data_IF_998622001832
#
_entry.id   IF_998622001832
#
_cell.length_a   1.000
_cell.length_b   1.000
_cell.length_c   1.000
_cell.angle_alpha   90.00
_cell.angle_beta   90.00
_cell.angle_gamma   90.00
#
_symmetry.space_group_name_H-M   'P 1'
#
loop_
_entity.id
_entity.type
_entity.pdbx_description
1 polymer ?
#
# COMPACT_ATOMS: atom_id res chain seq x y z
N UNK A 1 -24.39 75.79 26.66
CA UNK A 1 -25.66 74.30 26.97
C UNK A 1 -24.94 73.33 26.12
N UNK A 2 -23.90 72.79 26.80
CA UNK A 2 -23.64 71.78 26.43
C UNK A 2 -24.10 70.28 26.81
N UNK A 3 -24.33 69.31 25.75
CA UNK A 3 -25.05 67.93 26.27
C UNK A 3 -23.80 66.90 25.70
N UNK A 4 -23.28 66.71 27.29
CA UNK A 4 -22.03 65.19 26.87
C UNK A 4 -22.69 63.93 26.70
N UNK A 5 -22.56 63.46 25.85
CA UNK A 5 -23.10 61.89 25.55
C UNK A 5 -22.21 61.01 26.37
N UNK A 6 -22.66 60.34 27.59
CA UNK A 6 -21.75 59.32 27.91
C UNK A 6 -22.30 58.21 27.00
N UNK A 7 -20.78 57.71 27.24
CA UNK A 7 -20.51 56.35 26.60
C UNK A 7 -20.50 55.40 27.14
N UNK A 8 -21.26 54.24 27.29
CA UNK A 8 -21.14 52.91 27.86
C UNK A 8 -20.41 52.20 27.76
N UNK A 9 -19.33 52.25 28.16
CA UNK A 9 -18.44 51.06 28.23
C UNK A 9 -18.88 49.54 28.43
N UNK A 10 -20.14 49.15 28.97
CA UNK A 10 -19.97 47.99 29.18
C UNK A 10 -20.39 46.86 28.41
N UNK A 11 -21.29 47.44 27.45
CA UNK A 11 -21.58 46.40 25.85
C UNK A 11 -20.69 45.36 25.00
N UNK A 12 -19.34 46.36 25.10
CA UNK A 12 -18.61 45.77 24.46
C UNK A 12 -17.50 44.74 24.93
N UNK A 13 -17.51 44.12 26.46
CA UNK A 13 -16.92 43.05 27.12
C UNK A 13 -17.78 41.93 27.05
N UNK A 14 -18.80 42.01 27.10
CA UNK A 14 -19.29 40.90 27.07
C UNK A 14 -19.69 39.95 25.71
N UNK A 15 -19.26 40.62 24.60
CA UNK A 15 -19.61 40.07 23.19
C UNK A 15 -18.37 39.01 23.23
N UNK A 16 -17.06 39.77 23.45
CA UNK A 16 -15.55 39.21 23.21
C UNK A 16 -15.75 37.90 24.05
N UNK A 17 -16.09 37.53 25.40
CA UNK A 17 -16.51 36.66 26.17
C UNK A 17 -17.30 35.30 26.13
N UNK A 18 -18.38 35.70 25.27
CA UNK A 18 -19.42 35.02 24.91
C UNK A 18 -18.48 34.05 23.26
N UNK A 19 -18.05 34.99 22.70
CA UNK A 19 -17.01 34.55 21.16
C UNK A 19 -16.16 33.46 21.62
N UNK A 20 -15.32 34.02 22.59
CA UNK A 20 -14.45 33.24 23.36
C UNK A 20 -14.60 31.63 23.97
N UNK A 21 -15.66 32.20 24.41
CA UNK A 21 -16.27 30.68 25.09
C UNK A 21 -16.88 29.50 24.44
N UNK A 22 -17.71 30.43 23.18
CA UNK A 22 -17.98 28.75 21.92
C UNK A 22 -16.64 28.54 21.36
N UNK A 23 -15.71 29.32 21.10
CA UNK A 23 -14.53 29.08 20.16
C UNK A 23 -13.90 27.81 21.29
N UNK A 24 -14.05 28.07 22.47
CA UNK A 24 -13.41 27.06 23.27
C UNK A 24 -13.90 26.12 23.43
N UNK A 25 -15.32 26.19 23.35
CA UNK A 25 -16.00 24.30 23.61
C UNK A 25 -16.30 23.57 22.30
N UNK A 26 -16.19 24.51 20.96
CA UNK A 26 -15.60 23.58 20.03
C UNK A 26 -14.48 23.00 19.57
N UNK A 27 -13.37 23.77 20.27
CA UNK A 27 -11.99 23.09 20.32
C UNK A 27 -11.52 21.88 20.93
N UNK A 28 -12.58 21.74 22.39
CA UNK A 28 -12.91 20.99 23.16
C UNK A 28 -13.46 19.71 22.67
N UNK A 29 -14.35 20.04 21.68
CA UNK A 29 -15.10 18.97 21.36
C UNK A 29 -14.34 18.07 20.01
N UNK A 30 -13.70 18.93 19.46
CA UNK A 30 -13.27 18.35 18.43
C UNK A 30 -11.87 17.35 18.79
N UNK A 31 -11.27 17.64 19.95
CA UNK A 31 -10.24 16.48 20.84
C UNK A 31 -10.79 15.28 21.49
N UNK A 32 -12.17 15.68 21.64
CA UNK A 32 -12.74 14.09 22.35
C UNK A 32 -12.76 12.73 20.90
N UNK A 33 -12.97 13.15 19.77
CA UNK A 33 -12.92 12.27 18.81
C UNK A 33 -11.38 11.67 18.66
N UNK A 34 -10.62 12.13 19.42
CA UNK A 34 -9.17 11.31 18.87
C UNK A 34 -8.83 10.45 20.24
N UNK A 35 -9.39 10.70 21.31
CA UNK A 35 -8.99 9.82 22.69
C UNK A 35 -9.43 8.28 22.51
N UNK A 36 -11.19 8.43 21.88
CA UNK A 36 -11.29 7.03 21.34
C UNK A 36 -10.69 5.99 20.86
N UNK A 37 -10.09 6.60 19.80
CA UNK A 37 -9.34 5.75 18.63
C UNK A 37 -7.99 5.11 19.73
N UNK A 38 -7.08 6.03 20.51
CA UNK A 38 -6.50 5.65 21.34
C UNK A 38 -6.75 5.26 22.15
N UNK A 39 -7.66 5.10 22.58
CA UNK A 39 -8.23 3.99 24.20
C UNK A 39 -8.55 3.04 23.99
N UNK A 40 -9.03 2.17 22.25
CA UNK A 40 -9.67 1.15 21.20
C UNK A 40 -8.08 0.90 21.33
N UNK A 41 -6.63 1.22 21.34
CA UNK A 41 -5.61 0.74 20.48
C UNK A 41 -4.31 0.52 21.61
N UNK A 42 -5.12 1.42 22.76
CA UNK A 42 -4.44 1.32 24.15
C UNK A 42 -4.34 -0.19 24.72
N UNK A 43 -6.03 -0.32 24.97
CA UNK A 43 -7.01 -1.56 25.11
C UNK A 43 -6.34 -3.11 24.65
N UNK A 44 -6.23 -2.66 22.88
CA UNK A 44 -5.96 -3.96 22.47
C UNK A 44 -4.43 -4.28 22.99
N UNK A 45 -3.70 -3.70 22.86
CA UNK A 45 -2.21 -3.12 23.40
C UNK A 45 -1.95 -3.84 24.06
N UNK A 46 -2.66 -3.17 25.64
CA UNK A 46 -2.72 -4.35 27.14
C UNK A 46 -3.40 -5.18 27.06
N UNK A 47 -4.30 -5.62 26.25
CA UNK A 47 -4.43 -7.34 26.21
C UNK A 47 -3.77 -7.86 25.41
N UNK A 48 -2.52 -7.23 24.59
CA UNK A 48 -1.26 -8.43 24.21
C UNK A 48 -0.34 -8.43 24.81
N UNK A 49 -0.32 -7.18 25.52
CA UNK A 49 0.96 -7.39 26.42
C UNK A 49 0.69 -8.51 27.47
N UNK A 50 -0.66 -8.48 28.00
CA UNK A 50 -0.94 -9.14 29.00
C UNK A 50 -0.62 -10.86 28.97
N UNK A 51 -1.41 -11.13 27.68
CA UNK A 51 -1.37 -12.87 27.04
C UNK A 51 0.25 -13.03 26.77
N UNK A 52 0.71 -12.28 26.84
CA UNK A 52 2.55 -12.34 26.87
C UNK A 52 3.30 -12.71 28.13
N UNK A 53 2.74 -12.56 29.24
CA UNK A 53 3.53 -12.37 30.53
C UNK A 53 3.54 -13.59 31.41
N UNK A 54 2.51 -14.46 30.83
CA UNK A 54 2.01 -15.64 31.49
C UNK A 54 1.31 -17.30 30.76
N UNK A 55 1.37 -16.59 29.31
CA UNK A 55 0.91 -17.58 28.59
C UNK A 55 2.16 -18.45 28.16
N UNK A 56 1.67 -19.86 28.09
CA UNK A 56 3.13 -21.29 27.03
C UNK A 56 3.36 -20.99 25.41
N UNK A 57 2.09 -19.75 25.04
CA UNK A 57 2.28 -19.31 23.72
C UNK A 57 3.15 -18.04 23.41
N UNK A 58 4.81 -18.68 23.18
CA UNK A 58 6.08 -17.44 23.20
C UNK A 58 5.55 -16.59 21.92
N UNK A 59 4.93 -15.55 22.11
CA UNK A 59 4.47 -14.33 20.66
C UNK A 59 6.26 -14.49 20.14
N UNK A 60 6.17 -14.80 18.82
CA UNK A 60 7.67 -14.00 18.58
C UNK A 60 8.00 -12.96 18.35
N UNK A 61 8.76 -12.40 18.55
CA UNK A 61 8.82 -10.29 17.86
C UNK A 61 8.79 -10.36 16.91
N UNK A 62 8.44 -10.87 15.90
CA UNK A 62 7.63 -10.18 14.57
C UNK A 62 7.21 -12.18 14.35
N UNK A 63 5.90 -11.18 14.46
CA UNK A 63 4.64 -12.94 13.97
C UNK A 63 4.88 -13.04 12.65
N UNK A 64 5.12 -14.07 12.47
CA UNK A 64 5.19 -13.97 10.44
C UNK A 64 3.47 -13.69 10.34
N UNK A 65 3.59 -12.66 9.70
CA UNK A 65 2.08 -12.71 8.81
C UNK A 65 1.54 -14.04 7.91
N UNK A 66 0.46 -14.84 8.01
CA UNK A 66 0.37 -15.65 7.45
C UNK A 66 -0.14 -15.57 6.17
N UNK A 67 -0.36 -14.38 5.58
CA UNK A 67 -0.89 -13.73 4.00
C UNK A 67 0.56 -13.39 3.83
N UNK A 68 2.14 -13.05 4.59
CA UNK A 68 2.85 -12.80 3.80
C UNK A 68 3.19 -13.75 2.64
N UNK A 69 3.10 -14.95 2.49
CA UNK A 69 3.28 -15.82 1.71
C UNK A 69 2.22 -15.88 0.63
N UNK A 70 1.02 -15.21 0.89
CA UNK A 70 -0.43 -15.38 -0.12
C UNK A 70 -0.41 -13.90 -0.64
N UNK A 71 0.52 -13.24 0.03
CA UNK A 71 -0.21 -11.37 -0.64
C UNK A 71 1.50 -10.88 -0.55
N UNK A 72 2.53 -11.62 -1.01
CA UNK A 72 3.83 -11.34 -0.65
C UNK A 72 4.37 -9.24 -1.20
N UNK A 73 3.19 -8.25 -1.26
CA UNK A 73 2.93 -7.48 -1.62
C UNK A 73 3.81 -6.30 -0.41
N UNK A 74 3.79 -7.32 0.87
CA UNK A 74 3.53 -6.11 2.26
C UNK A 74 5.21 -7.32 2.73
N UNK A 75 6.20 -7.75 2.15
CA UNK A 75 7.02 -8.76 2.42
C UNK A 75 7.64 -7.48 2.90
N UNK A 76 8.45 -7.81 4.19
CA UNK A 76 9.60 -6.72 4.91
C UNK A 76 11.08 -6.50 4.03
N UNK A 77 11.02 -7.40 3.22
CA UNK A 77 12.52 -8.18 2.37
C UNK A 77 12.04 -6.99 0.83
N UNK A 78 10.81 -6.36 1.01
CA UNK A 78 10.16 -5.51 -0.46
C UNK A 78 9.61 -7.01 -1.72
N UNK A 79 8.50 -6.74 -2.15
CA UNK A 79 8.47 -7.87 -2.88
C UNK A 79 8.91 -8.81 -3.83
N UNK A 80 8.69 -10.17 -3.67
CA UNK A 80 9.54 -11.11 -4.38
C UNK A 80 8.27 -11.91 -5.14
N UNK A 81 9.03 -12.50 -6.66
CA UNK A 81 8.28 -12.99 -7.50
C UNK A 81 7.41 -14.58 -7.17
N UNK A 82 5.99 -14.49 -7.65
CA UNK A 82 5.34 -15.26 -7.30
C UNK A 82 5.82 -16.78 -8.05
N UNK A 83 5.31 -18.24 -7.09
CA UNK A 83 5.96 -19.17 -7.46
C UNK A 83 6.14 -19.14 -8.88
N UNK A 84 5.07 -18.97 -9.63
CA UNK A 84 4.89 -18.85 -10.87
C UNK A 84 5.64 -18.15 -11.70
N UNK A 85 5.90 -16.98 -11.59
CA UNK A 85 6.32 -16.11 -12.17
C UNK A 85 8.19 -17.02 -11.67
N UNK A 86 8.68 -17.25 -10.87
CA UNK A 86 9.53 -17.48 -10.37
C UNK A 86 9.89 -19.09 -11.79
N UNK A 87 8.86 -19.81 -12.06
CA UNK A 87 9.06 -20.70 -12.94
C UNK A 87 9.16 -20.34 -14.39
N UNK A 88 8.25 -19.19 -14.56
CA UNK A 88 8.53 -18.16 -15.71
C UNK A 88 10.00 -17.87 -16.09
N UNK A 89 10.51 -17.22 -15.29
CA UNK A 89 11.91 -16.96 -14.91
C UNK A 89 12.85 -18.72 -15.11
N UNK A 90 12.76 -19.45 -15.19
CA UNK A 90 13.76 -20.90 -14.84
C UNK A 90 13.11 -21.31 -16.16
N UNK A 91 12.15 -21.08 -16.62
CA UNK A 91 11.33 -21.52 -18.22
C UNK A 91 12.50 -20.75 -19.20
N UNK A 92 12.93 -19.86 -18.94
CA UNK A 92 13.76 -18.55 -19.76
C UNK A 92 15.10 -18.28 -19.39
N UNK A 93 15.33 -19.39 -18.48
CA UNK A 93 16.96 -18.86 -17.77
C UNK A 93 17.25 -17.83 -17.22
N UNK A 94 16.16 -16.72 -16.61
CA UNK A 94 16.44 -15.71 -15.92
C UNK A 94 16.92 -15.33 -14.56
N UNK A 95 16.76 -16.48 -14.31
CA UNK A 95 16.13 -16.51 -12.43
C UNK A 95 17.69 -15.97 -11.79
N UNK A 96 19.31 -15.80 -12.60
CA UNK A 96 20.02 -15.57 -12.14
C UNK A 96 20.24 -14.32 -12.64
N UNK A 97 19.81 -14.22 -13.86
CA UNK A 97 20.29 -12.48 -14.43
C UNK A 97 19.59 -11.45 -13.70
N UNK A 98 17.55 -12.19 -13.07
CA UNK A 98 16.92 -11.67 -11.86
C UNK A 98 17.66 -11.05 -11.10
N UNK A 99 18.55 -12.09 -10.12
CA UNK A 99 18.83 -11.56 -9.24
C UNK A 99 20.33 -10.76 -8.87
N UNK A 100 21.39 -10.53 -10.18
CA UNK A 100 21.77 -9.68 -10.75
C UNK A 100 21.78 -8.89 -11.22
N UNK A 101 20.64 -8.54 -11.99
CA UNK A 101 20.61 -7.59 -12.85
C UNK A 101 18.98 -7.34 -12.87
N UNK A 102 17.72 -7.26 -11.96
CA UNK A 102 16.67 -7.28 -12.55
C UNK A 102 16.05 -6.37 -13.73
N UNK A 103 16.67 -5.32 -13.57
CA UNK A 103 16.32 -4.56 -15.40
C UNK A 103 16.48 -5.32 -16.39
N UNK A 104 17.76 -5.43 -16.69
CA UNK A 104 18.37 -6.42 -17.40
C UNK A 104 17.41 -7.49 -17.67
N UNK A 105 17.06 -8.75 -16.53
CA UNK A 105 15.95 -9.55 -16.55
C UNK A 105 14.88 -9.28 -16.88
N UNK A 106 14.74 -8.60 -16.80
CA UNK A 106 13.13 -7.58 -16.92
C UNK A 106 13.35 -7.33 -18.75
N UNK A 107 13.87 -6.84 -19.26
CA UNK A 107 13.79 -6.56 -20.84
C UNK A 107 13.69 -7.79 -21.32
N UNK A 108 15.15 -8.94 -20.91
CA UNK A 108 14.50 -10.11 -21.82
C UNK A 108 13.18 -10.64 -21.54
N UNK A 109 13.01 -10.75 -20.34
CA UNK A 109 11.63 -11.64 -20.36
C UNK A 109 10.23 -10.73 -21.00
N UNK A 110 10.49 -9.85 -21.13
CA UNK A 110 9.53 -9.20 -21.92
C UNK A 110 9.53 -8.93 -23.51
N UNK A 111 10.98 -9.34 -24.00
CA UNK A 111 10.90 -9.18 -25.18
C UNK A 111 10.79 -10.86 -25.64
N UNK A 112 10.78 -11.73 -24.55
CA UNK A 112 10.36 -13.40 -24.65
C UNK A 112 8.81 -13.29 -25.08
N UNK A 113 8.53 -12.32 -23.91
CA UNK A 113 6.65 -12.67 -24.09
C UNK A 113 6.37 -12.02 -25.54
N UNK A 114 7.05 -11.17 -25.76
CA UNK A 114 6.33 -10.39 -26.84
C UNK A 114 6.64 -11.34 -28.43
N UNK A 115 7.39 -12.28 -28.37
CA UNK A 115 7.90 -13.13 -29.20
C UNK A 115 6.49 -14.34 -29.20
N UNK A 116 6.57 -14.92 -28.04
CA UNK A 116 5.30 -15.81 -28.04
C UNK A 116 4.35 -15.51 -26.72
N UNK A 117 3.64 -15.12 -26.84
CA UNK A 117 1.98 -14.18 -25.94
C UNK A 117 1.76 -15.79 -25.04
N UNK A 118 2.24 -15.98 -24.33
CA UNK A 118 1.10 -16.91 -23.39
C UNK A 118 0.87 -15.95 -22.38
N UNK A 119 -0.28 -16.99 -21.53
CA UNK A 119 -0.84 -16.01 -20.66
C UNK A 119 -0.13 -15.70 -19.57
N UNK A 120 0.73 -16.84 -19.26
CA UNK A 120 1.57 -17.16 -18.15
C UNK A 120 2.96 -16.09 -18.11
N UNK A 121 3.51 -16.26 -19.17
CA UNK A 121 4.59 -14.99 -19.53
C UNK A 121 4.46 -13.42 -19.19
N UNK A 122 2.89 -13.41 -19.30
CA UNK A 122 2.47 -11.75 -19.88
C UNK A 122 2.37 -11.51 -18.27
N UNK A 123 1.92 -12.43 -17.61
CA UNK A 123 1.37 -11.96 -16.23
C UNK A 123 2.60 -12.06 -15.02
N UNK A 124 3.93 -12.91 -15.61
CA UNK A 124 5.22 -12.95 -14.95
C UNK A 124 5.93 -11.36 -15.43
N UNK A 125 5.46 -10.49 -16.95
CA UNK A 125 5.89 -9.57 -16.92
C UNK A 125 5.46 -8.35 -16.04
N UNK A 126 4.51 -7.93 -16.27
CA UNK A 126 3.14 -7.46 -15.03
C UNK A 126 4.47 -7.48 -13.74
N UNK A 127 4.05 -8.85 -13.16
CA UNK A 127 4.41 -8.56 -11.76
C UNK A 127 6.01 -8.38 -11.68
N UNK A 128 6.76 -8.50 -12.51
CA UNK A 128 8.18 -8.68 -12.77
C UNK A 128 8.38 -6.53 -12.39
N UNK A 129 7.28 -5.93 -13.16
CA UNK A 129 7.48 -4.70 -13.83
C UNK A 129 6.95 -4.25 -12.31
N UNK A 130 5.89 -4.17 -11.60
CA UNK A 130 5.69 -3.88 -10.11
C UNK A 130 6.63 -3.99 -9.30
N UNK A 131 7.48 -4.76 -9.23
CA UNK A 131 8.39 -5.20 -7.97
C UNK A 131 9.34 -4.29 -8.26
N UNK A 132 9.48 -4.14 -9.70
CA UNK A 132 10.57 -3.37 -9.83
C UNK A 132 10.45 -1.75 -9.68
N UNK A 133 9.22 -1.51 -9.66
CA UNK A 133 8.45 -0.33 -9.40
C UNK A 133 8.36 -0.02 -8.09
N UNK A 134 8.04 -1.04 -6.96
CA UNK A 134 7.68 -1.06 -5.51
C UNK A 134 9.48 -0.75 -5.02
N UNK A 135 10.51 -1.18 -5.51
CA UNK A 135 11.87 -1.54 -5.28
C UNK A 135 12.90 -0.06 -5.54
N UNK A 136 12.22 0.54 -6.91
CA UNK A 136 12.54 2.17 -6.85
C UNK A 136 12.05 3.37 -5.52
N UNK A 137 10.77 2.94 -5.67
CA UNK A 137 10.15 3.66 -4.98
C UNK A 137 10.74 3.43 -3.84
N UNK A 138 11.12 2.32 -3.22
CA UNK A 138 11.83 2.13 -1.50
C UNK A 138 13.65 2.86 -1.96
N UNK A 139 13.94 3.02 -2.95
CA UNK A 139 14.99 4.01 -3.93
C UNK A 139 14.88 5.33 -3.64
N UNK A 140 13.75 5.88 -3.28
CA UNK A 140 13.58 7.34 -4.00
C UNK A 140 13.66 7.34 -5.12
N UNK A 141 13.95 6.73 -6.22
CA UNK A 141 13.88 6.83 -7.23
C UNK A 141 12.45 7.16 -8.01
N UNK A 142 11.74 8.31 -7.85
CA UNK A 142 10.08 8.47 -8.43
C UNK A 142 9.99 7.94 -9.91
N UNK A 143 10.56 8.70 -10.80
CA UNK A 143 10.79 8.42 -12.21
C UNK A 143 10.49 7.01 -12.45
N UNK A 144 11.66 6.58 -12.30
CA UNK A 144 11.62 4.68 -12.45
C UNK A 144 10.81 4.00 -11.86
N UNK A 145 10.11 4.59 -10.47
CA UNK A 145 8.88 3.93 -10.08
C UNK A 145 7.49 4.14 -10.79
N UNK A 146 7.41 5.04 -10.95
CA UNK A 146 6.33 5.61 -11.99
C UNK A 146 6.16 4.98 -13.12
N UNK A 147 7.06 4.94 -13.95
CA UNK A 147 7.39 4.09 -15.17
C UNK A 147 7.22 2.65 -15.41
N UNK A 148 8.00 1.89 -14.49
CA UNK A 148 7.26 0.17 -13.75
C UNK A 148 6.01 0.52 -13.53
N UNK A 149 5.52 1.35 -12.84
CA UNK A 149 4.49 0.98 -12.53
C UNK A 149 3.34 0.73 -13.68
N UNK A 150 3.38 2.16 -14.90
CA UNK A 150 2.64 2.29 -15.89
C UNK A 150 3.17 1.28 -17.06
N UNK A 151 4.21 0.27 -16.99
CA UNK A 151 4.33 -0.62 -17.53
C UNK A 151 3.83 -2.01 -16.79
N UNK A 152 3.66 -1.66 -15.93
CA UNK A 152 3.02 -3.12 -14.99
C UNK A 152 1.59 -3.08 -15.37
N UNK A 153 0.86 -1.70 -15.25
CA UNK A 153 -0.53 -1.24 -15.42
C UNK A 153 -0.83 -1.89 -16.91
N UNK A 154 0.00 -1.34 -18.34
CA UNK A 154 -0.38 -1.74 -19.36
C UNK A 154 -0.08 -3.34 -19.59
N UNK A 155 0.43 -3.94 -19.00
CA UNK A 155 0.96 -5.47 -19.46
C UNK A 155 -0.43 -6.08 -18.50
N UNK A 156 -0.83 -5.74 -17.50
CA UNK A 156 -2.11 -6.37 -16.50
C UNK A 156 -3.29 -6.02 -17.32
N UNK A 157 -3.11 -4.94 -18.16
CA UNK A 157 -4.44 -4.73 -18.68
C UNK A 157 -4.70 -5.29 -20.32
N UNK A 158 -3.58 -5.81 -20.83
CA UNK A 158 -3.28 -6.73 -21.89
C UNK A 158 -3.89 -7.96 -21.40
N UNK A 159 -2.83 -8.54 -20.76
CA UNK A 159 -3.22 -9.80 -20.03
C UNK A 159 -5.06 -9.79 -19.27
N UNK A 160 -5.63 -9.14 -19.12
CA UNK A 160 -7.26 -8.99 -19.12
C UNK A 160 -8.02 -8.98 -19.93
N UNK A 161 -7.57 -8.13 -21.51
CA UNK A 161 -8.60 -7.91 -22.35
C UNK A 161 -8.06 -7.64 -23.59
N UNK A 162 -6.66 -9.07 -23.62
CA UNK A 162 -6.56 -8.55 -25.19
C UNK A 162 -7.29 -10.27 -25.55
N UNK A 163 -7.57 -10.19 -26.61
CA UNK A 163 -8.89 -10.71 -27.54
C UNK A 163 -7.50 -12.46 -27.65
N UNK A 164 -6.37 -11.88 -28.07
CA UNK A 164 -5.67 -13.06 -28.17
C UNK A 164 -5.45 -13.88 -27.06
N UNK A 165 -5.27 -13.19 -25.96
CA UNK A 165 -5.16 -14.29 -24.77
C UNK A 165 -6.53 -15.01 -24.07
N UNK A 166 -8.00 -14.53 -24.43
CA UNK A 166 -8.85 -15.01 -24.18
C UNK A 166 -9.52 -15.81 -24.32
N UNK A 167 -8.97 -17.31 -24.83
CA UNK A 167 -9.20 -18.29 -24.57
C UNK A 167 -8.39 -19.15 -23.55
N UNK A 168 -7.30 -18.61 -23.12
CA UNK A 168 -6.63 -18.80 -22.06
C UNK A 168 -7.14 -18.23 -20.72
N UNK A 169 -7.56 -17.65 -20.75
CA UNK A 169 -7.69 -17.05 -19.71
C UNK A 169 -8.61 -18.11 -18.45
N UNK A 170 -8.53 -18.07 -17.06
CA UNK A 170 -9.67 -18.94 -16.47
C UNK A 170 -9.68 -17.99 -15.44
N UNK A 171 -10.94 -17.41 -14.76
CA UNK A 171 -11.26 -16.47 -14.32
C UNK A 171 -11.10 -16.83 -12.34
N UNK A 172 -11.20 -18.27 -12.64
CA UNK A 172 -10.80 -18.49 -11.30
C UNK A 172 -9.45 -18.59 -10.81
N UNK A 173 -8.59 -18.36 -11.89
CA UNK A 173 -6.62 -18.23 -11.81
C UNK A 173 -6.56 -17.56 -10.66
N UNK A 174 -6.09 -17.80 -9.51
CA UNK A 174 -5.30 -16.62 -8.83
C UNK A 174 -4.51 -15.37 -9.45
N UNK A 175 -3.77 -15.81 -10.53
CA UNK A 175 -3.06 -14.75 -11.47
C UNK A 175 -4.12 -13.70 -12.17
N UNK A 176 -5.42 -14.42 -12.78
CA UNK A 176 -6.10 -13.59 -13.05
C UNK A 176 -6.76 -12.36 -12.05
N UNK A 177 -7.19 -12.83 -10.62
CA UNK A 177 -7.32 -12.08 -9.57
C UNK A 177 -6.25 -11.20 -8.94
N UNK A 178 -4.68 -11.63 -9.45
CA UNK A 178 -4.01 -10.67 -9.19
C UNK A 178 -3.37 -9.36 -9.85
N UNK A 179 -4.33 -9.97 -11.35
CA UNK A 179 -4.06 -8.88 -12.51
C UNK A 179 -4.72 -7.65 -12.50
N UNK A 180 -6.31 -7.98 -11.39
CA UNK A 180 -7.11 -6.98 -11.15
C UNK A 180 -6.84 -6.22 -10.31
#
# INVERSE_FOLDING_TARGET
>A
MGHRAISNPSVFKTGHAILLGSILCTLTALSSGCVSLNTELARKTAYLAQLGSGSAVKIRKNPRNPLEDQLNLFARKGPSPSPRTAQVLRRFSLEELFRSDPNQAYRALREAAEKNAQLESTYAVAEIAYILGVRAGLKKDTDQAIKMYGESLAVSYDYLFSESLASQRNPYDPEFRGAC
#
